data_IF_509542679117
#
_entry.id   IF_509542679117
#
_cell.length_a   1.000
_cell.length_b   1.000
_cell.length_c   1.000
_cell.angle_alpha   90.00
_cell.angle_beta   90.00
_cell.angle_gamma   90.00
#
_symmetry.space_group_name_H-M   'P 1'
#
loop_
_entity.id
_entity.type
_entity.pdbx_description
1 polymer ?
#
# COMPACT_ATOMS: atom_id res chain seq x y z
N UNK A 1 -2.60 -12.50 29.85
CA UNK A 1 -1.66 -11.53 29.49
C UNK A 1 -0.67 -11.72 28.42
N UNK A 2 -1.07 -12.82 27.66
CA UNK A 2 -0.19 -13.34 26.29
C UNK A 2 -0.67 -13.16 25.18
N UNK A 3 -2.31 -13.10 24.65
CA UNK A 3 -2.46 -12.54 23.92
C UNK A 3 -2.12 -11.16 22.67
N UNK A 4 -1.96 -9.85 23.44
CA UNK A 4 -1.53 -8.78 23.15
C UNK A 4 -0.20 -8.84 22.45
N UNK A 5 0.52 -9.39 23.14
CA UNK A 5 2.13 -9.26 22.40
C UNK A 5 2.51 -10.05 21.15
N UNK A 6 1.57 -11.14 20.89
CA UNK A 6 1.71 -11.57 19.82
C UNK A 6 0.89 -11.02 18.31
N UNK A 7 0.07 -10.52 18.73
CA UNK A 7 -0.27 -9.47 17.25
C UNK A 7 0.35 -8.25 16.84
N UNK A 8 1.21 -7.58 18.13
CA UNK A 8 2.40 -6.74 18.20
C UNK A 8 3.47 -7.01 17.60
N UNK A 9 4.23 -8.40 17.44
CA UNK A 9 4.64 -8.95 17.20
C UNK A 9 4.74 -9.42 15.83
N UNK A 10 3.92 -9.40 15.21
CA UNK A 10 3.36 -10.46 13.90
C UNK A 10 3.47 -9.12 12.69
N UNK A 11 2.45 -8.11 13.46
CA UNK A 11 2.60 -7.13 12.88
C UNK A 11 3.82 -6.15 12.47
N UNK A 12 4.91 -5.82 13.39
CA UNK A 12 6.59 -5.51 13.12
C UNK A 12 7.03 -6.49 12.32
N UNK A 13 6.65 -8.19 12.55
CA UNK A 13 7.69 -8.94 11.15
C UNK A 13 7.01 -8.76 10.18
N UNK A 14 5.59 -8.31 9.79
CA UNK A 14 4.85 -7.87 8.50
C UNK A 14 5.46 -6.79 8.27
N UNK A 15 5.50 -5.58 8.68
CA UNK A 15 5.63 -4.23 8.37
C UNK A 15 7.36 -4.33 7.82
N UNK A 16 8.55 -4.98 8.31
CA UNK A 16 9.58 -5.33 8.55
C UNK A 16 10.04 -6.02 6.86
N UNK A 17 9.39 -7.32 6.97
CA UNK A 17 9.15 -7.70 5.69
C UNK A 17 8.85 -7.18 4.33
N UNK A 18 7.57 -5.99 4.88
CA UNK A 18 7.24 -5.00 3.15
C UNK A 18 7.95 -4.18 3.42
N UNK A 19 8.74 -3.76 3.96
CA UNK A 19 10.18 -2.52 4.41
C UNK A 19 11.26 -3.36 2.64
N UNK A 20 11.07 -4.26 3.42
CA UNK A 20 12.34 -5.35 2.57
C UNK A 20 11.81 -5.21 1.13
N UNK A 21 10.31 -6.22 0.83
CA UNK A 21 10.23 -5.74 -0.90
C UNK A 21 9.91 -4.81 -1.35
N UNK A 22 9.39 -3.21 -0.61
CA UNK A 22 9.47 -2.00 -1.05
C UNK A 22 11.28 -1.77 -1.32
N UNK A 23 12.34 -2.32 -0.57
CA UNK A 23 13.97 -2.04 -0.96
C UNK A 23 14.14 -2.76 -1.76
N UNK A 24 13.88 -3.46 -2.07
CA UNK A 24 14.29 -4.72 -3.34
C UNK A 24 13.65 -4.28 -4.98
N UNK A 25 12.29 -3.52 -4.70
CA UNK A 25 11.87 -3.38 -5.80
C UNK A 25 12.11 -2.03 -6.45
N UNK A 26 12.21 -2.06 -8.05
CA UNK A 26 11.88 -0.77 -8.61
C UNK A 26 10.22 -0.55 -8.98
N UNK A 27 9.25 -0.04 -8.21
CA UNK A 27 8.22 -0.19 -8.23
C UNK A 27 7.64 1.56 -8.58
N UNK A 28 6.87 1.84 -8.89
CA UNK A 28 6.22 3.64 -9.29
C UNK A 28 5.54 3.90 -8.23
N UNK A 29 4.06 3.02 -7.98
CA UNK A 29 3.46 3.32 -6.60
C UNK A 29 2.95 1.73 -6.06
N UNK A 30 2.59 1.87 -4.64
CA UNK A 30 2.39 0.66 -3.71
C UNK A 30 1.07 0.99 -3.46
N UNK A 31 0.48 0.02 -2.91
CA UNK A 31 -1.39 0.10 -2.36
C UNK A 31 -1.28 -0.96 -1.01
N UNK A 32 -1.22 -0.47 0.18
CA UNK A 32 -1.26 -1.39 1.04
C UNK A 32 -1.80 -1.60 1.68
N UNK A 33 -2.60 -2.89 2.19
CA UNK A 33 -4.19 -3.09 2.69
C UNK A 33 -3.73 -3.73 4.06
N UNK A 34 -4.34 -3.08 5.19
CA UNK A 34 -4.76 -3.42 6.65
C UNK A 34 -6.00 -3.65 7.15
N UNK A 35 -6.77 -4.29 7.83
CA UNK A 35 -8.04 -4.56 8.18
C UNK A 35 -8.22 -3.25 9.24
N UNK A 36 -7.46 -2.78 10.09
CA UNK A 36 -7.53 -1.28 11.29
C UNK A 36 -7.09 0.11 11.36
N UNK A 37 -8.01 0.78 11.27
CA UNK A 37 -7.35 2.50 10.96
C UNK A 37 -5.99 2.56 12.05
N UNK A 38 -5.81 2.27 13.07
CA UNK A 38 -4.68 2.52 13.67
C UNK A 38 -3.44 1.72 13.48
N UNK A 39 -3.57 0.03 12.56
CA UNK A 39 -2.28 0.11 12.17
C UNK A 39 -1.91 0.29 11.03
N UNK A 40 -2.93 0.92 10.25
CA UNK A 40 -2.98 1.51 8.96
C UNK A 40 -1.79 2.82 8.82
N UNK A 41 -2.46 3.67 9.99
CA UNK A 41 -1.82 5.21 10.34
C UNK A 41 -0.21 4.46 11.12
N UNK A 42 0.18 4.15 11.80
CA UNK A 42 1.06 3.00 12.28
C UNK A 42 2.33 2.88 11.02
N UNK A 43 1.45 2.27 10.22
CA UNK A 43 2.30 1.44 8.69
C UNK A 43 2.57 2.96 8.34
N UNK A 44 1.69 3.67 7.88
CA UNK A 44 2.28 5.00 7.00
C UNK A 44 3.26 5.68 7.69
N UNK A 45 3.29 5.63 9.21
CA UNK A 45 4.32 6.49 9.83
C UNK A 45 6.30 5.70 9.69
N UNK A 46 5.39 4.37 9.46
CA UNK A 46 6.85 3.68 10.05
C UNK A 46 7.20 3.91 8.53
N UNK A 47 6.74 3.81 7.10
CA UNK A 47 7.26 3.46 6.24
C UNK A 47 7.63 4.59 5.50
N UNK A 48 7.22 6.04 6.23
CA UNK A 48 7.66 7.19 5.65
C UNK A 48 9.22 7.73 6.74
N UNK A 49 9.12 7.20 7.84
CA UNK A 49 10.48 7.48 9.06
C UNK A 49 11.35 6.43 8.25
N UNK A 50 11.23 5.21 7.31
CA UNK A 50 11.80 4.10 6.30
C UNK A 50 12.03 4.90 4.84
N UNK A 51 11.49 5.96 4.65
CA UNK A 51 12.14 7.09 3.38
C UNK A 51 11.15 6.44 2.26
N UNK A 52 10.04 6.10 2.84
CA UNK A 52 8.83 5.58 1.72
C UNK A 52 7.66 6.13 2.01
N UNK A 53 7.24 7.62 0.74
CA UNK A 53 6.61 9.01 1.45
C UNK A 53 5.56 7.68 1.05
N UNK A 54 4.42 7.79 2.46
CA UNK A 54 3.27 7.17 2.76
C UNK A 54 2.33 8.14 3.33
N UNK A 55 0.85 8.20 2.59
CA UNK A 55 -0.13 7.98 3.89
C UNK A 55 -1.04 7.03 3.90
N UNK A 56 -1.84 7.43 4.62
CA UNK A 56 -3.10 6.34 5.01
C UNK A 56 -4.54 6.57 4.38
N UNK A 57 -5.23 5.83 4.08
CA UNK A 57 -6.88 6.33 3.98
C UNK A 57 -7.51 5.48 4.90
N UNK A 58 -8.89 6.40 5.34
CA UNK A 58 -9.70 5.64 5.95
C UNK A 58 -11.09 6.08 5.43
N UNK A 59 -11.53 5.38 6.31
CA UNK A 59 -13.25 5.77 5.70
C UNK A 59 -14.16 7.04 6.58
N UNK A 60 -13.41 6.80 7.60
CA UNK A 60 -13.32 8.30 8.54
C UNK A 60 -12.91 9.52 8.00
N UNK A 61 -12.06 9.54 7.33
CA UNK A 61 -11.24 10.84 6.98
C UNK A 61 -12.11 11.63 5.92
N UNK A 62 -12.28 13.17 6.48
CA UNK A 62 -13.25 14.18 5.35
C UNK A 62 -12.78 13.85 4.22
N UNK A 63 -13.73 13.88 2.97
CA UNK A 63 -13.25 13.83 1.80
C UNK A 63 -12.20 14.79 1.20
N UNK A 64 -12.39 15.85 1.28
CA UNK A 64 -11.41 16.63 1.10
C UNK A 64 -9.92 16.11 1.66
N UNK A 65 -9.70 15.65 2.38
CA UNK A 65 -8.25 15.21 3.14
C UNK A 65 -7.69 13.75 1.93
N UNK A 66 -9.33 12.83 1.92
CA UNK A 66 -9.30 11.41 1.13
C UNK A 66 -8.84 12.50 -0.54
N UNK A 67 -9.17 13.51 -0.91
CA UNK A 67 -9.31 13.80 -2.32
C UNK A 67 -7.48 14.84 -2.57
N UNK A 68 -7.24 15.41 -1.36
CA UNK A 68 -6.00 15.88 -1.47
C UNK A 68 -4.82 14.79 -1.26
N UNK A 69 -5.00 13.90 -0.50
CA UNK A 69 -4.09 12.64 -0.43
C UNK A 69 -3.55 11.78 -1.56
N UNK A 70 -4.88 12.05 -2.42
CA UNK A 70 -5.14 11.05 -3.90
C UNK A 70 -4.62 12.08 -5.09
N UNK A 71 -4.73 12.85 -4.59
CA UNK A 71 -3.79 14.20 -5.79
C UNK A 71 -2.38 14.27 -5.81
N UNK A 72 -1.60 14.13 -4.60
CA UNK A 72 -0.47 13.61 -4.24
C UNK A 72 -0.36 12.32 -4.74
N UNK A 73 -0.70 11.71 -4.38
CA UNK A 73 -0.33 9.89 -5.16
C UNK A 73 -0.04 10.35 -6.49
N UNK A 74 -0.93 10.86 -7.20
CA UNK A 74 -1.65 11.17 -8.96
C UNK A 74 -0.17 12.09 -9.43
N UNK A 75 0.58 12.62 -8.51
CA UNK A 75 1.04 14.07 -9.11
C UNK A 75 2.93 13.47 -8.15
N UNK A 76 2.58 12.06 -7.79
CA UNK A 76 3.73 11.56 -7.65
C UNK A 76 4.80 12.17 -6.05
N UNK A 77 3.78 12.50 -5.28
CA UNK A 77 4.37 13.18 -3.66
C UNK A 77 4.26 12.16 -2.95
N UNK A 78 3.49 10.73 -3.12
CA UNK A 78 3.40 9.59 -2.41
C UNK A 78 4.02 8.60 -3.19
N UNK A 79 4.74 7.87 -2.93
CA UNK A 79 4.66 6.50 -3.09
C UNK A 79 3.80 5.23 -2.58
N UNK A 80 3.61 5.57 -1.57
CA UNK A 80 2.85 4.16 -0.41
C UNK A 80 1.41 4.79 -0.59
N UNK A 81 -0.44 4.10 -0.34
CA UNK A 81 -1.06 4.00 0.24
C UNK A 81 -0.97 3.11 0.79
N UNK A 82 -1.61 3.79 2.34
CA UNK A 82 -2.09 2.67 3.19
C UNK A 82 -3.71 2.11 3.30
N UNK A 83 -4.66 1.50 3.28
CA UNK A 83 -6.13 1.84 3.08
C UNK A 83 -6.54 0.29 3.89
N UNK A 84 -8.13 0.84 4.70
CA UNK A 84 -8.35 -0.65 5.26
C UNK A 84 -9.87 -0.80 4.47
N UNK A 85 -10.05 -0.99 3.11
CA UNK A 85 -11.06 -1.55 2.51
C UNK A 85 -11.75 -0.21 1.60
N UNK A 86 -12.50 0.52 2.62
CA UNK A 86 -13.30 1.60 2.51
C UNK A 86 -13.13 2.18 1.72
N UNK A 87 -12.19 2.55 1.26
CA UNK A 87 -11.26 3.64 -0.25
C UNK A 87 -11.09 2.62 -1.56
N UNK A 88 -10.98 1.20 -1.06
CA UNK A 88 -10.73 0.70 -2.45
C UNK A 88 -11.51 0.46 -4.06
N UNK A 89 -12.95 1.11 -3.23
CA UNK A 89 -13.95 1.25 -4.31
C UNK A 89 -14.35 2.80 -4.74
N UNK A 90 -13.46 2.42 -6.19
CA UNK A 90 -14.26 4.04 -6.55
C UNK A 90 -12.37 4.82 -6.88
N UNK A 91 -11.50 4.31 -6.38
CA UNK A 91 -9.95 5.22 -6.27
C UNK A 91 -9.35 4.67 -7.23
N UNK A 92 -8.92 5.49 -8.33
CA UNK A 92 -8.95 5.34 -9.77
C UNK A 92 -7.09 5.09 -8.93
N UNK A 93 -6.15 4.03 -9.30
CA UNK A 93 -4.73 4.00 -9.14
C UNK A 93 -4.18 3.43 -10.15
N UNK A 94 -3.86 4.20 -10.97
CA UNK A 94 -3.75 3.42 -12.33
C UNK A 94 -2.35 3.43 -12.34
N UNK A 95 -1.36 4.45 -11.46
CA UNK A 95 0.00 4.03 -11.60
C UNK A 95 0.17 3.16 -10.66
N UNK A 96 -0.13 2.34 -9.64
CA UNK A 96 -0.16 1.27 -8.41
C UNK A 96 0.39 -0.24 -9.45
N UNK A 97 1.36 -0.95 -9.26
CA UNK A 97 2.21 -1.52 -9.93
C UNK A 97 2.31 -2.25 -8.99
N UNK A 98 2.32 -2.21 -7.80
CA UNK A 98 2.42 -3.66 -6.69
C UNK A 98 1.39 -3.39 -5.55
N UNK A 99 0.96 -4.19 -5.25
CA UNK A 99 -0.39 -4.43 -4.26
C UNK A 99 0.02 -5.14 -2.73
N UNK A 100 -0.04 -4.83 -1.67
CA UNK A 100 0.63 -5.48 -0.50
C UNK A 100 -0.72 -5.63 0.62
N UNK A 101 -0.99 -6.90 0.56
CA UNK A 101 -1.82 -7.39 1.81
C UNK A 101 -1.42 -7.87 2.96
N UNK A 102 -1.27 -6.77 4.34
CA UNK A 102 -0.64 -6.88 5.01
C UNK A 102 -1.67 -7.74 6.26
N UNK A 103 -2.86 -7.50 5.96
CA UNK A 103 -3.99 -7.97 6.60
C UNK A 103 -4.47 -8.55 5.79
N UNK A 104 -5.00 -10.00 5.67
CA UNK A 104 -5.62 -10.68 4.94
C UNK A 104 -7.27 -10.00 4.96
N UNK A 105 -8.15 -9.83 4.50
CA UNK A 105 -9.47 -9.84 4.72
C UNK A 105 -10.31 -10.00 5.18
N UNK A 106 -11.20 -10.02 5.63
CA UNK A 106 -12.52 -11.02 6.20
C UNK A 106 -12.87 -12.03 4.83
N UNK A 107 -13.09 -11.53 3.46
CA UNK A 107 -13.90 -12.09 2.95
C UNK A 107 -13.17 -12.03 1.54
N UNK A 108 -13.19 -13.29 0.70
CA UNK A 108 -13.11 -13.36 -0.86
C UNK A 108 -13.14 -12.50 -1.80
N UNK A 109 -14.28 -11.95 -1.49
CA UNK A 109 -14.60 -10.60 -2.37
C UNK A 109 -14.16 -9.48 -2.24
N UNK A 110 -13.45 -9.27 -1.33
CA UNK A 110 -12.49 -7.99 -0.59
C UNK A 110 -11.32 -8.07 -1.32
N UNK A 111 -10.91 -9.16 -0.97
CA UNK A 111 -9.66 -10.03 -1.62
C UNK A 111 -9.07 -9.57 -3.07
N UNK A 112 -10.27 -10.24 -3.46
CA UNK A 112 -10.51 -9.76 -5.17
C UNK A 112 -10.30 -8.41 -5.63
N UNK A 113 -11.20 -7.50 -4.76
CA UNK A 113 -11.02 -5.79 -4.88
C UNK A 113 -9.77 -5.25 -4.42
N UNK A 114 -9.13 -5.77 -4.11
CA UNK A 114 -7.76 -5.45 -3.38
C UNK A 114 -6.72 -5.99 -4.29
N UNK A 115 -6.68 -7.11 -4.88
CA UNK A 115 -5.59 -7.35 -6.12
C UNK A 115 -6.22 -6.69 -7.24
N UNK A 116 -7.47 -6.77 -8.00
CA UNK A 116 -7.39 -6.26 -8.75
C UNK A 116 -7.88 -5.07 -8.98
N UNK A 117 -6.65 -4.36 -8.18
CA UNK A 117 -6.24 -3.02 -8.39
C UNK A 117 -4.89 -2.24 -9.29
N UNK A 118 -4.16 -3.63 -9.36
CA UNK A 118 -3.15 -3.45 -10.52
C UNK A 118 -3.36 -4.26 -11.50
N UNK A 119 -2.40 -4.29 -12.51
CA UNK A 119 -2.51 -5.24 -14.73
C UNK A 119 -3.73 -4.53 -15.06
N UNK A 120 -4.24 -2.85 -15.19
CA UNK A 120 -5.38 -2.28 -15.71
C UNK A 120 -4.66 -2.11 -17.14
N UNK A 121 -5.21 -2.48 -18.25
CA UNK A 121 -5.03 -1.41 -19.69
C UNK A 121 -3.71 -1.96 -19.93
N UNK A 122 -3.16 -3.44 -19.73
CA UNK A 122 -1.94 -4.11 -20.06
C UNK A 122 -0.84 -3.39 -19.42
N UNK A 123 -1.05 -3.12 -18.40
CA UNK A 123 0.17 -3.05 -17.84
C UNK A 123 0.18 -4.38 -16.64
N UNK A 124 1.52 -4.95 -16.48
CA UNK A 124 1.92 -5.77 -15.26
C UNK A 124 2.20 -5.35 -14.01
N UNK A 125 1.41 -6.70 -12.89
CA UNK A 125 1.29 -6.05 -11.19
C UNK A 125 1.87 -6.85 -10.68
N UNK A 126 1.94 -6.90 -9.48
CA UNK A 126 1.89 -7.98 -8.26
C UNK A 126 1.75 -7.72 -7.30
N UNK A 127 0.62 -8.74 -6.64
CA UNK A 127 -0.22 -8.59 -4.99
C UNK A 127 0.87 -9.86 -4.28
N UNK A 128 1.44 -9.53 -3.24
CA UNK A 128 1.93 -9.77 -2.53
C UNK A 128 0.80 -10.03 -1.16
N UNK A 129 0.93 -11.31 -0.55
CA UNK A 129 0.23 -11.25 0.79
C UNK A 129 0.75 -11.84 1.79
N UNK A 130 1.05 -10.79 3.36
CA UNK A 130 1.81 -11.33 4.36
C UNK A 130 0.39 -12.22 5.15
N UNK A 131 0.90 -13.53 5.24
CA UNK A 131 0.35 -14.34 5.98
C UNK A 131 0.76 -15.12 7.12
N UNK A 132 0.17 -15.13 8.24
CA UNK A 132 0.72 -16.53 9.22
C UNK A 132 0.76 -17.79 8.85
N UNK A 133 0.98 -19.04 9.31
CA UNK A 133 0.77 -20.03 9.30
C UNK A 133 -0.61 -20.42 9.13
N UNK A 134 -1.56 -20.33 10.26
CA UNK A 134 -2.49 -20.08 10.22
C UNK A 134 -3.63 -19.45 9.31
N UNK A 135 -3.16 -18.71 8.82
CA UNK A 135 -4.11 -17.71 7.76
C UNK A 135 -3.60 -18.15 6.27
N UNK A 136 -2.68 -19.55 5.81
CA UNK A 136 -2.40 -19.69 4.68
C UNK A 136 -3.95 -20.70 3.81
N UNK A 137 -4.66 -21.34 4.80
CA UNK A 137 -5.71 -22.01 4.31
C UNK A 137 -6.80 -20.85 3.76
N UNK A 138 -6.85 -19.78 4.34
CA UNK A 138 -7.88 -19.01 3.91
C UNK A 138 -7.39 -17.87 2.60
N UNK A 139 -6.21 -17.96 2.95
CA UNK A 139 -5.93 -17.00 1.36
C UNK A 139 -5.77 -18.07 0.52
N UNK A 140 -5.45 -19.22 0.47
CA UNK A 140 -5.97 -20.27 -0.77
C UNK A 140 -7.20 -20.30 -1.15
N UNK A 141 -8.13 -20.42 -0.48
CA UNK A 141 -9.80 -20.68 -0.65
C UNK A 141 -9.86 -18.72 -1.36
N UNK A 142 -9.43 -17.59 -1.30
CA UNK A 142 -9.27 -16.67 -1.56
C UNK A 142 -8.73 -16.65 -2.76
N UNK A 143 -7.50 -16.83 -3.19
CA UNK A 143 -7.11 -17.10 -4.66
C UNK A 143 -7.72 -17.75 -5.20
N UNK A 144 -8.48 -19.31 -5.21
CA UNK A 144 -9.21 -19.95 -5.65
C UNK A 144 -10.50 -18.95 -6.10
N UNK A 145 -10.66 -19.08 -4.94
CA UNK A 145 -12.62 -17.75 -5.24
C UNK A 145 -11.88 -16.54 -6.40
N UNK A 146 -11.04 -16.19 -6.17
CA UNK A 146 -10.72 -15.30 -7.22
C UNK A 146 -10.21 -15.58 -8.27
N UNK A 147 -10.08 -16.78 -8.48
CA UNK A 147 -9.40 -17.51 -10.16
C UNK A 147 -7.74 -16.80 -10.43
N UNK A 148 -7.09 -16.45 -9.15
CA UNK A 148 -6.29 -15.89 -9.21
C UNK A 148 -4.83 -16.26 -9.66
N UNK A 149 -4.75 -17.59 -10.15
CA UNK A 149 -4.43 -18.58 -10.76
C UNK A 149 -3.48 -19.12 -9.41
N UNK A 150 -1.90 -19.65 -9.71
CA UNK A 150 -1.31 -20.53 -8.36
C UNK A 150 -1.06 -19.63 -7.59
N UNK A 151 -0.74 -19.92 -6.24
CA UNK A 151 0.02 -19.22 -5.22
C UNK A 151 1.56 -19.51 -5.10
N UNK A 152 2.87 -18.57 -5.43
CA UNK A 152 3.52 -19.10 -5.32
C UNK A 152 4.15 -18.15 -3.73
N UNK A 153 5.31 -19.19 -3.09
CA UNK A 153 5.87 -18.19 -2.16
C UNK A 153 7.23 -17.02 -3.02
N UNK A 154 6.98 -15.72 -1.85
CA UNK A 154 7.89 -14.97 -2.84
C UNK A 154 9.10 -15.25 -2.70
N UNK A 155 9.32 -14.94 -4.36
CA UNK A 155 11.00 -15.41 -4.38
C UNK A 155 12.49 -14.59 -4.10
N UNK A 156 13.15 -15.09 -3.57
CA UNK A 156 14.18 -13.90 -3.20
C UNK A 156 14.71 -13.42 -3.99
N UNK A 157 14.42 -12.93 -5.34
CA UNK A 157 14.50 -11.96 -6.45
C UNK A 157 12.95 -11.58 -7.34
N UNK A 158 12.76 -11.05 -7.22
CA UNK A 158 11.51 -11.15 -7.82
C UNK A 158 12.00 -10.43 -9.58
N UNK A 159 11.58 -10.81 -10.91
CA UNK A 159 11.98 -10.78 -11.98
C UNK A 159 11.51 -9.27 -12.24
N UNK A 160 12.07 -8.34 -12.71
CA UNK A 160 11.38 -6.84 -13.06
C UNK A 160 10.29 -6.93 -14.45
N UNK A 161 10.41 -7.95 -15.19
CA UNK A 161 9.54 -7.96 -16.14
C UNK A 161 8.20 -8.50 -15.48
N UNK A 162 8.03 -9.01 -14.71
CA UNK A 162 6.68 -9.65 -13.87
C UNK A 162 5.59 -8.26 -13.42
N UNK A 163 6.64 -7.15 -13.39
CA UNK A 163 5.67 -6.16 -13.19
C UNK A 163 6.51 -4.99 -14.23
N UNK A 164 6.05 -5.14 -15.22
CA UNK A 164 6.55 -4.39 -16.04
C UNK A 164 5.86 -3.23 -16.55
N UNK A 165 6.10 -2.11 -16.80
CA UNK A 165 5.22 -0.86 -16.51
C UNK A 165 5.45 -0.36 -17.78
N UNK A 166 4.43 0.72 -18.41
CA UNK A 166 4.28 1.48 -19.37
C UNK A 166 5.46 2.40 -18.78
N UNK A 167 6.27 3.07 -19.76
CA UNK A 167 7.19 4.70 -19.54
C UNK A 167 6.39 5.35 -18.87
N UNK A 168 6.46 6.51 -17.49
CA UNK A 168 6.03 7.42 -16.93
C UNK A 168 6.01 8.55 -18.19
N UNK A 169 5.46 9.53 -18.00
CA UNK A 169 5.52 10.99 -18.70
C UNK A 169 7.49 11.15 -18.14
N UNK A 170 8.02 12.04 -18.52
CA UNK A 170 9.19 12.70 -18.30
C UNK A 170 9.16 13.68 -16.96
N UNK A 171 7.99 14.02 -17.42
CA UNK A 171 7.56 15.08 -16.04
C UNK A 171 6.98 13.68 -14.79
N UNK A 172 6.62 12.52 -14.69
CA UNK A 172 6.06 11.73 -13.91
C UNK A 172 7.84 11.23 -13.22
N UNK A 173 8.06 10.55 -14.50
CA UNK A 173 10.13 10.06 -13.93
C UNK A 173 10.70 11.11 -13.35
N UNK A 174 10.65 12.53 -13.60
CA UNK A 174 11.46 13.57 -12.70
C UNK A 174 11.01 13.40 -11.33
N UNK A 175 9.42 13.61 -11.40
CA UNK A 175 9.07 13.46 -9.89
C UNK A 175 9.35 12.18 -8.66
N UNK A 176 9.25 11.33 -9.79
CA UNK A 176 9.99 9.58 -8.99
C UNK A 176 11.39 10.00 -8.73
N UNK A 177 11.94 10.07 -9.59
CA UNK A 177 13.36 10.83 -8.80
C UNK A 177 13.79 11.93 -7.81
N UNK A 178 13.32 12.38 -8.12
CA UNK A 178 12.88 13.73 -6.80
C UNK A 178 12.77 13.05 -5.27
N UNK A 179 11.48 12.04 -5.44
CA UNK A 179 11.11 11.28 -4.17
C UNK A 179 12.46 10.31 -4.43
N UNK A 180 13.10 9.59 -5.02
CA UNK A 180 14.21 8.66 -4.53
C UNK A 180 15.13 9.04 -3.83
N UNK A 181 15.69 10.24 -4.21
CA UNK A 181 17.11 11.53 -3.88
C UNK A 181 16.45 12.25 -2.72
N UNK A 182 15.17 12.51 -2.32
CA UNK A 182 14.91 13.26 -1.25
C UNK A 182 15.60 12.45 -0.03
N UNK A 183 16.33 13.29 1.11
CA UNK A 183 16.57 12.59 2.33
C UNK A 183 15.21 12.44 3.30
N UNK A 184 15.17 10.94 3.78
CA UNK A 184 14.38 10.57 3.95
C UNK A 184 13.20 11.39 5.24
N UNK A 185 13.39 12.34 5.69
CA UNK A 185 12.97 13.51 6.42
C UNK A 185 12.66 14.59 5.59
N UNK A 186 12.55 14.46 4.56
CA UNK A 186 12.25 15.58 3.68
C UNK A 186 10.66 15.28 3.28
N UNK A 187 10.03 14.00 3.15
CA UNK A 187 8.94 13.16 2.71
C UNK A 187 7.95 13.60 3.36
N UNK A 188 7.50 13.81 4.26
CA UNK A 188 6.58 13.89 5.44
C UNK A 188 6.34 15.35 4.41
N UNK A 189 4.72 14.87 4.57
CA UNK A 189 3.59 16.46 3.89
C UNK A 189 3.91 17.14 5.22
N UNK A 190 3.58 18.78 4.91
CA UNK A 190 3.57 19.53 5.63
C UNK A 190 2.54 19.04 7.00
N UNK A 191 2.40 18.81 8.13
CA UNK A 191 0.92 19.01 9.23
C UNK A 191 -0.08 19.96 8.65
N UNK A 192 -1.23 18.97 8.52
CA UNK A 192 -2.53 20.42 7.86
C UNK A 192 -2.75 21.61 9.52
N UNK A 193 -2.96 23.06 8.47
CA UNK A 193 -3.02 23.73 9.05
C UNK A 193 -4.17 23.73 10.48
N UNK A 194 -3.76 24.10 11.69
CA UNK A 194 -4.51 23.71 12.84
C UNK A 194 -6.13 24.22 12.50
N UNK A 195 -6.94 23.83 12.88
CA UNK A 195 -8.37 24.34 12.64
C UNK A 195 -8.52 25.93 13.29
N UNK A 196 -9.02 26.45 12.15
CA UNK A 196 -9.38 28.18 12.27
C UNK A 196 -10.92 27.97 13.29
N UNK A 197 -9.95 28.27 13.91
CA UNK A 197 -11.69 29.13 15.56
C UNK A 197 -11.70 30.35 14.81
N UNK A 198 -12.87 29.98 14.08
CA UNK A 198 -14.08 31.17 14.07
C UNK A 198 -14.83 30.88 15.29
N UNK A 199 -14.37 31.75 16.33
CA UNK A 199 -15.06 32.59 17.18
C UNK A 199 -16.13 33.32 16.38
N UNK A 200 -17.06 33.30 16.61
CA UNK A 200 -18.63 33.79 16.60
C UNK A 200 -19.32 33.79 17.97
#
# INVERSE_FOLDING_TARGET
>A
GRSLNGGAAVAAAKASALLTLLGSLAFHQAAVFCNHKARAEWLADTLTAAGFPAAYLSGDRPQTERMQAMESVRGFKLRVIVSTDVMARGVDLERVNVVANLDLPHEAATYVHRVGRTGRFGSLGISVSYVTASELETLRGFVEAAQAGELEPLPATIPHDLYAFEPLTDADQGALELLKAAPRAALLPPPPPPPTTTTT
#
